data_IF_038493477185
#
_entry.id   IF_038493477185
#
_cell.length_a   1.000
_cell.length_b   1.000
_cell.length_c   1.000
_cell.angle_alpha   90.00
_cell.angle_beta   90.00
_cell.angle_gamma   90.00
#
_symmetry.space_group_name_H-M   'P 1'
#
loop_
_entity.id
_entity.type
_entity.pdbx_description
1 polymer ?
#
# COMPACT_ATOMS: atom_id res chain seq x y z
N UNK A 1 -13.60 -8.49 -9.25
CA UNK A 1 -12.17 -9.79 -9.15
C UNK A 1 -12.06 -9.60 -8.58
N UNK A 2 -11.13 -8.60 -7.58
CA UNK A 2 -10.79 -8.60 -6.48
C UNK A 2 -11.80 -10.12 -5.63
N UNK A 3 -12.51 -9.91 -5.13
CA UNK A 3 -13.52 -10.57 -4.18
C UNK A 3 -13.90 -12.09 -4.41
N UNK A 4 -13.72 -12.09 -5.72
CA UNK A 4 -13.67 -13.36 -6.43
C UNK A 4 -12.60 -14.37 -6.77
N UNK A 5 -11.41 -14.37 -6.85
CA UNK A 5 -10.29 -14.46 -7.02
C UNK A 5 -9.99 -15.36 -5.82
N UNK A 6 -9.29 -16.56 -5.87
CA UNK A 6 -8.79 -18.30 -4.90
C UNK A 6 -7.60 -17.35 -4.31
N UNK A 7 -7.63 -17.53 -2.23
CA UNK A 7 -7.00 -16.39 -1.95
C UNK A 7 -6.39 -18.08 -0.98
N UNK A 8 -5.43 -17.81 -0.65
CA UNK A 8 -4.24 -17.89 0.86
C UNK A 8 -4.72 -17.44 1.75
N UNK A 9 -5.59 -18.22 3.04
CA UNK A 9 -5.89 -17.26 4.17
C UNK A 9 -4.75 -17.14 4.73
N UNK A 10 -4.80 -15.92 5.72
CA UNK A 10 -3.60 -16.39 6.78
C UNK A 10 -4.26 -15.55 7.88
N UNK A 11 -3.57 -16.19 9.12
CA UNK A 11 -3.97 -15.35 10.52
C UNK A 11 -3.43 -14.55 10.92
N UNK A 12 -3.49 -13.42 11.35
CA UNK A 12 -2.53 -12.34 11.53
C UNK A 12 -2.17 -12.38 12.98
N UNK A 13 -3.68 -12.26 13.99
CA UNK A 13 -3.53 -11.85 15.02
C UNK A 13 -5.38 -13.01 15.41
N UNK A 14 -5.30 -13.32 16.68
CA UNK A 14 -6.75 -13.89 17.15
C UNK A 14 -6.73 -13.11 18.44
N UNK A 15 -7.46 -12.64 19.07
CA UNK A 15 -7.41 -12.41 20.86
C UNK A 15 -8.75 -12.22 20.91
N UNK A 16 -9.44 -13.01 21.79
CA UNK A 16 -10.84 -13.05 22.57
C UNK A 16 -11.72 -13.87 21.83
N UNK A 17 -13.17 -13.39 21.59
CA UNK A 17 -14.14 -13.88 20.91
C UNK A 17 -14.63 -12.30 20.28
N UNK A 18 -14.38 -12.26 19.07
CA UNK A 18 -15.71 -11.70 17.92
C UNK A 18 -16.81 -11.89 17.75
N UNK A 19 -17.31 -13.42 17.93
CA UNK A 19 -18.93 -13.69 17.99
C UNK A 19 -19.54 -13.56 19.34
N UNK A 20 -18.97 -13.75 20.06
CA UNK A 20 -19.39 -13.16 21.72
C UNK A 20 -19.52 -12.00 21.99
N UNK A 21 -18.58 -11.43 21.00
CA UNK A 21 -19.24 -9.82 21.19
C UNK A 21 -20.02 -9.71 20.46
N UNK A 22 -20.66 -9.73 19.62
CA UNK A 22 -21.49 -9.56 18.45
C UNK A 22 -22.82 -10.12 19.47
N UNK A 23 -22.67 -11.13 19.91
CA UNK A 23 -23.84 -11.79 20.49
C UNK A 23 -24.43 -10.52 21.85
N UNK A 24 -23.42 -10.03 22.11
CA UNK A 24 -23.74 -9.20 23.52
C UNK A 24 -24.74 -7.97 23.15
N UNK A 25 -25.72 -8.45 24.46
CA UNK A 25 -26.62 -7.32 24.45
C UNK A 25 -26.74 -6.05 24.56
N UNK A 26 -27.32 -5.35 24.02
CA UNK A 26 -27.21 -3.52 24.05
C UNK A 26 -25.94 -3.06 23.11
N UNK A 27 -25.19 -3.82 22.16
CA UNK A 27 -23.88 -3.27 21.22
C UNK A 27 -25.21 -3.25 20.06
N UNK A 28 -24.09 -2.78 19.35
CA UNK A 28 -24.64 -2.10 17.66
C UNK A 28 -23.51 -3.24 16.33
N UNK A 29 -23.57 -3.92 15.84
CA UNK A 29 -22.29 -3.95 15.15
C UNK A 29 -22.60 -3.53 13.02
N UNK A 30 -21.69 -2.90 12.70
CA UNK A 30 -21.22 -2.24 11.53
C UNK A 30 -20.71 -3.52 10.96
N UNK A 31 -21.23 -3.57 9.64
CA UNK A 31 -19.81 -4.14 8.60
C UNK A 31 -19.64 -3.17 8.02
N UNK A 32 -18.44 -3.15 7.18
CA UNK A 32 -18.02 -2.16 5.94
C UNK A 32 -16.84 -2.57 5.16
N UNK A 33 -17.03 -2.34 3.72
CA UNK A 33 -15.84 -3.30 3.06
C UNK A 33 -15.80 -1.76 1.91
N UNK A 34 -13.85 -1.36 2.00
CA UNK A 34 -13.67 -0.34 1.62
C UNK A 34 -12.70 -1.17 0.41
N UNK A 35 -12.84 -0.02 -0.91
CA UNK A 35 -12.12 -0.60 -2.40
C UNK A 35 -10.85 0.05 -2.08
N UNK A 36 -9.74 -0.14 -2.44
CA UNK A 36 -8.52 0.53 -2.52
C UNK A 36 -8.35 0.51 -4.21
N UNK A 37 -8.39 1.26 -4.95
CA UNK A 37 -7.86 0.95 -6.76
C UNK A 37 -6.66 0.88 -6.70
N UNK A 38 -6.36 0.08 -7.70
CA UNK A 38 -4.89 -0.03 -8.80
C UNK A 38 -4.68 1.40 -9.62
N UNK A 39 -3.37 1.53 -8.87
CA UNK A 39 -3.23 3.02 -9.12
C UNK A 39 -1.61 3.19 -9.78
N UNK A 40 -1.61 3.71 -10.54
CA UNK A 40 -0.73 4.53 -11.18
C UNK A 40 1.09 4.95 -10.32
N UNK A 41 2.31 5.20 -10.44
CA UNK A 41 2.79 5.52 -9.75
C UNK A 41 2.86 7.00 -10.10
N UNK A 42 3.02 7.45 -11.36
CA UNK A 42 2.51 9.14 -11.59
C UNK A 42 3.82 10.04 -11.61
N UNK A 43 5.33 9.19 -11.73
CA UNK A 43 6.14 10.14 -11.67
C UNK A 43 6.23 11.30 -12.36
N UNK A 44 6.97 12.62 -12.07
CA UNK A 44 6.69 13.82 -12.92
C UNK A 44 7.14 13.45 -14.40
N UNK A 45 8.51 12.82 -14.43
CA UNK A 45 9.06 12.53 -15.56
C UNK A 45 8.60 10.89 -16.04
N UNK A 46 8.62 10.83 -17.40
CA UNK A 46 8.90 9.25 -17.36
C UNK A 46 9.81 8.79 -17.10
N UNK A 47 10.16 6.94 -17.29
CA UNK A 47 11.47 6.30 -16.60
C UNK A 47 12.29 6.50 -18.04
N UNK A 48 13.70 6.40 -17.95
CA UNK A 48 14.50 6.45 -18.46
C UNK A 48 15.76 5.73 -18.14
N UNK A 49 16.15 4.95 -18.43
CA UNK A 49 17.34 4.59 -19.01
C UNK A 49 19.00 4.22 -19.86
N UNK A 50 20.34 3.98 -19.79
CA UNK A 50 20.60 3.74 -20.91
C UNK A 50 21.98 2.84 -20.24
N UNK A 51 21.74 1.62 -21.20
CA UNK A 51 23.06 0.64 -21.22
C UNK A 51 23.77 0.42 -22.13
N UNK A 52 25.02 0.00 -21.66
CA UNK A 52 25.91 0.14 -22.62
C UNK A 52 26.59 -1.47 -22.27
N UNK A 53 26.02 -2.66 -23.01
CA UNK A 53 26.44 -3.92 -22.98
C UNK A 53 27.51 -4.31 -23.59
N UNK A 54 28.17 -5.07 -22.66
CA UNK A 54 29.52 -5.57 -23.00
C UNK A 54 29.55 -7.48 -23.49
N UNK A 55 30.13 -7.95 -24.36
CA UNK A 55 30.02 -9.53 -24.38
C UNK A 55 31.33 -9.67 -23.45
N UNK A 56 31.07 -11.03 -22.95
CA UNK A 56 32.04 -11.77 -22.05
C UNK A 56 33.53 -11.50 -22.58
N UNK A 57 34.43 -11.33 -21.63
CA UNK A 57 35.68 -10.77 -21.45
C UNK A 57 36.01 -9.61 -21.95
N UNK A 58 34.76 -8.99 -22.07
CA UNK A 58 35.00 -7.31 -22.84
C UNK A 58 34.86 -5.78 -21.94
N UNK A 59 34.79 -6.21 -20.21
CA UNK A 59 34.94 -5.68 -19.59
C UNK A 59 33.35 -5.62 -19.23
N UNK A 60 32.69 -5.20 -18.17
CA UNK A 60 31.48 -4.82 -17.39
C UNK A 60 30.52 -4.79 -17.74
N UNK A 61 29.02 -5.26 -17.79
CA UNK A 61 28.03 -4.09 -18.27
C UNK A 61 27.65 -3.23 -17.54
N UNK A 62 27.34 -1.90 -17.83
CA UNK A 62 26.97 -0.54 -17.36
C UNK A 62 25.51 -0.35 -17.80
N UNK A 63 24.62 -0.27 -16.73
CA UNK A 63 23.28 0.57 -16.69
C UNK A 63 23.30 1.63 -16.01
N UNK A 64 22.84 2.73 -16.52
CA UNK A 64 22.43 3.96 -15.87
C UNK A 64 21.12 3.99 -15.54
N UNK A 65 20.63 3.90 -14.41
CA UNK A 65 18.99 3.41 -14.27
C UNK A 65 18.52 5.13 -12.88
N UNK A 66 17.35 5.31 -12.81
CA UNK A 66 16.61 5.92 -11.95
C UNK A 66 15.97 4.85 -10.94
N UNK A 67 16.59 3.46 -10.68
CA UNK A 67 15.86 2.42 -10.34
C UNK A 67 15.80 3.23 -8.74
N UNK A 68 15.07 2.28 -8.06
CA UNK A 68 15.02 2.74 -6.48
C UNK A 68 16.06 1.40 -5.81
N UNK A 69 16.02 0.45 -6.45
CA UNK A 69 16.41 -0.75 -5.81
C UNK A 69 17.97 -1.34 -6.67
N UNK A 70 18.79 -1.07 -6.57
CA UNK A 70 20.27 -1.51 -8.05
C UNK A 70 20.26 -3.07 -7.65
N UNK A 71 20.56 -3.26 -6.09
CA UNK A 71 20.57 -4.80 -5.79
C UNK A 71 19.36 -5.96 -6.72
N UNK A 72 18.04 -5.55 -6.72
CA UNK A 72 17.32 -6.56 -7.18
C UNK A 72 17.35 -6.43 -8.69
N UNK A 73 17.73 -4.83 -9.31
CA UNK A 73 17.80 -4.48 -10.57
C UNK A 73 18.95 -5.52 -11.38
N UNK A 74 19.97 -5.67 -10.60
CA UNK A 74 21.19 -6.20 -10.72
C UNK A 74 20.97 -7.73 -11.27
N UNK A 75 20.02 -8.39 -10.21
CA UNK A 75 19.61 -9.94 -10.36
C UNK A 75 18.88 -10.18 -11.54
N UNK A 76 17.48 -8.61 -12.04
CA UNK A 76 16.96 -9.72 -12.75
C UNK A 76 17.88 -9.46 -14.52
N UNK A 77 18.43 -7.76 -14.20
CA UNK A 77 18.98 -8.00 -15.70
C UNK A 77 20.25 -8.89 -16.01
N UNK A 78 20.72 -9.92 -14.80
CA UNK A 78 21.77 -11.22 -14.86
C UNK A 78 21.09 -11.66 -15.76
N UNK A 79 20.02 -12.29 -14.71
CA UNK A 79 19.07 -13.69 -15.13
C UNK A 79 18.38 -13.30 -16.63
N UNK A 80 17.91 -12.21 -17.02
CA UNK A 80 17.17 -11.51 -18.50
C UNK A 80 18.33 -12.39 -19.30
N UNK A 81 19.51 -11.75 -19.50
CA UNK A 81 20.79 -12.16 -20.44
C UNK A 81 21.77 -13.18 -19.90
N UNK A 82 21.25 -14.02 -19.28
CA UNK A 82 22.33 -15.46 -18.88
C UNK A 82 23.56 -15.21 -18.32
N UNK A 83 23.97 -14.07 -17.72
CA UNK A 83 25.38 -13.94 -17.39
C UNK A 83 25.58 -13.42 -15.52
N UNK A 84 26.33 -13.60 -14.94
CA UNK A 84 26.75 -13.52 -13.59
C UNK A 84 26.56 -11.96 -13.12
N UNK A 85 25.50 -11.99 -11.95
CA UNK A 85 25.96 -10.44 -11.18
C UNK A 85 26.86 -9.49 -10.94
N UNK A 86 28.31 -10.20 -11.25
CA UNK A 86 29.81 -9.70 -11.19
C UNK A 86 29.80 -9.16 -12.12
N UNK A 87 29.34 -9.36 -13.51
CA UNK A 87 29.57 -8.39 -14.96
C UNK A 87 28.58 -7.24 -14.72
N UNK A 88 28.00 -7.07 -14.19
CA UNK A 88 27.50 -5.28 -14.15
C UNK A 88 27.78 -4.56 -13.30
N UNK A 89 27.48 -3.18 -14.08
CA UNK A 89 27.40 -1.79 -12.87
C UNK A 89 26.21 -1.27 -13.29
N UNK A 90 25.34 -1.06 -12.26
CA UNK A 90 24.14 -0.29 -12.17
C UNK A 90 24.61 0.87 -11.28
N UNK A 91 24.97 1.83 -12.21
CA UNK A 91 24.66 3.40 -11.89
C UNK A 91 23.59 4.24 -11.78
N UNK A 92 23.08 4.27 -10.57
CA UNK A 92 22.07 4.61 -9.64
C UNK A 92 22.04 6.44 -10.40
N UNK A 93 21.23 6.59 -10.91
CA UNK A 93 20.85 8.16 -11.33
C UNK A 93 19.39 8.97 -10.35
N UNK A 94 19.48 10.32 -10.36
CA UNK A 94 18.68 11.02 -10.02
C UNK A 94 17.30 10.88 -11.02
N UNK A 95 16.18 10.75 -10.26
CA UNK A 95 15.28 10.05 -11.11
C UNK A 95 13.67 11.07 -10.49
N UNK A 96 13.15 11.80 -11.97
CA UNK A 96 11.77 12.44 -11.95
C UNK A 96 10.68 11.72 -10.81
N UNK A 97 11.10 11.07 -10.19
CA UNK A 97 10.17 10.02 -9.02
C UNK A 97 10.02 8.80 -9.61
N UNK A 98 9.43 7.96 -8.06
CA UNK A 98 9.90 6.61 -8.41
C UNK A 98 8.76 5.61 -7.24
N UNK A 99 8.50 6.03 -6.63
CA UNK A 99 7.40 6.12 -5.56
C UNK A 99 7.23 4.50 -5.12
N UNK A 100 8.41 3.92 -5.66
CA UNK A 100 7.78 2.68 -5.07
C UNK A 100 8.97 1.58 -6.63
N UNK A 101 8.20 0.84 -7.08
CA UNK A 101 8.94 0.28 -8.75
C UNK A 101 7.95 0.64 -9.40
N UNK A 102 8.31 1.92 -9.97
CA UNK A 102 7.48 1.99 -11.57
C UNK A 102 8.13 1.23 -12.64
N UNK A 103 7.86 2.27 -13.87
CA UNK A 103 8.90 1.74 -15.32
C UNK A 103 10.42 1.97 -15.19
N UNK A 104 10.80 1.93 -13.97
CA UNK A 104 12.54 2.49 -14.14
C UNK A 104 13.09 1.40 -14.42
N UNK A 105 13.09 -0.14 -14.19
CA UNK A 105 13.74 -1.12 -13.92
C UNK A 105 13.30 -1.77 -15.24
N UNK A 106 12.22 -1.63 -16.35
CA UNK A 106 11.65 -1.81 -17.10
C UNK A 106 12.34 -1.32 -17.80
N UNK A 107 12.91 -0.27 -18.19
CA UNK A 107 13.07 0.62 -19.33
C UNK A 107 14.81 0.31 -19.27
N UNK A 108 15.54 -0.34 -18.12
CA UNK A 108 16.93 -0.85 -18.08
C UNK A 108 16.70 -2.05 -19.07
N UNK A 109 15.95 -3.06 -18.65
CA UNK A 109 15.95 -4.67 -19.86
C UNK A 109 15.68 -4.61 -20.68
N UNK A 110 14.65 -2.99 -21.49
CA UNK A 110 15.11 -3.13 -22.46
C UNK A 110 16.11 -1.98 -23.36
N UNK A 111 16.89 -1.13 -22.70
CA UNK A 111 17.97 -0.64 -23.06
C UNK A 111 19.05 -1.66 -23.11
N UNK A 112 19.01 -2.71 -21.92
CA UNK A 112 20.06 -3.49 -22.23
C UNK A 112 19.94 -4.88 -23.72
N UNK A 113 18.67 -4.93 -23.95
CA UNK A 113 18.85 -6.36 -24.83
C UNK A 113 19.14 -4.90 -26.52
N UNK A 114 18.58 -4.20 -26.37
CA UNK A 114 18.61 -3.06 -26.99
C UNK A 114 20.31 -2.51 -27.49
N UNK A 115 20.96 -2.50 -26.65
CA UNK A 115 22.36 -2.30 -26.67
C UNK A 115 23.36 -3.73 -26.73
N UNK A 116 22.88 -4.52 -26.41
CA UNK A 116 23.48 -6.00 -27.08
C UNK A 116 23.33 -6.40 -28.69
N UNK A 117 21.94 -5.83 -29.27
CA UNK A 117 21.73 -6.01 -30.26
C UNK A 117 22.51 -5.42 -31.36
N UNK A 118 22.56 -4.16 -30.68
CA UNK A 118 23.52 -3.21 -31.77
C UNK A 118 24.90 -2.87 -31.96
N UNK A 119 25.22 -3.50 -30.19
CA UNK A 119 26.69 -3.33 -29.92
C UNK A 119 27.26 -2.07 -29.43
N UNK A 120 26.46 -0.86 -29.32
CA UNK A 120 26.70 0.24 -28.66
C UNK A 120 25.58 0.65 -27.69
N UNK A 121 26.22 1.96 -26.60
CA UNK A 121 25.27 2.49 -25.81
C UNK A 121 23.92 3.17 -26.61
N UNK A 122 22.96 2.63 -25.87
CA UNK A 122 21.31 3.05 -25.97
C UNK A 122 20.98 3.35 -24.62
N UNK A 123 19.99 4.17 -24.54
CA UNK A 123 19.48 5.16 -24.24
C UNK A 123 17.78 5.00 -24.71
N UNK A 124 16.65 4.22 -23.69
CA UNK A 124 15.34 4.28 -23.80
C UNK A 124 14.84 4.83 -22.81
N UNK A 125 14.13 5.87 -23.14
CA UNK A 125 13.13 6.60 -22.53
C UNK A 125 11.60 6.16 -22.87
N UNK A 126 10.79 6.16 -21.99
CA UNK A 126 9.39 5.99 -22.44
C UNK A 126 8.22 6.84 -22.42
N UNK A 127 7.74 7.22 -23.50
CA UNK A 127 6.44 8.22 -23.23
C UNK A 127 5.77 8.69 -22.25
N UNK A 128 4.98 9.46 -22.13
CA UNK A 128 4.02 9.64 -20.80
C UNK A 128 3.16 8.32 -20.98
N UNK A 129 2.35 8.62 -22.35
CA UNK A 129 1.44 7.29 -22.75
C UNK A 129 2.08 6.07 -22.51
N UNK A 130 2.93 5.39 -22.77
CA UNK A 130 3.77 4.15 -23.14
C UNK A 130 4.07 3.85 -21.25
N UNK A 131 4.33 5.05 -20.58
CA UNK A 131 4.64 4.68 -19.71
C UNK A 131 3.08 4.26 -18.35
N UNK A 132 2.16 5.08 -18.91
CA UNK A 132 1.04 4.64 -18.04
C UNK A 132 0.16 3.52 -18.78
N UNK A 133 0.55 3.11 -19.76
CA UNK A 133 0.16 1.54 -20.80
C UNK A 133 1.04 0.72 -19.55
N UNK A 134 2.51 0.48 -19.75
CA UNK A 134 2.97 -0.07 -19.50
C UNK A 134 3.80 -0.61 -17.75
N UNK A 135 4.15 0.47 -17.50
CA UNK A 135 4.57 0.53 -15.87
C UNK A 135 3.56 -0.25 -14.90
N UNK A 136 4.22 -0.89 -13.90
CA UNK A 136 3.09 -1.92 -12.85
C UNK A 136 2.49 -1.41 -12.00
N UNK A 137 1.12 -1.47 -11.63
CA UNK A 137 0.72 -0.44 -10.64
C UNK A 137 0.56 -1.24 -9.66
N UNK A 138 0.74 0.13 -8.40
CA UNK A 138 0.51 -0.19 -7.24
C UNK A 138 -0.90 -1.10 -7.39
N UNK A 139 -0.95 -2.10 -5.83
CA UNK A 139 -2.22 -2.90 -6.10
C UNK A 139 -3.20 -2.68 -5.40
N UNK A 140 -4.36 -2.92 -5.94
CA UNK A 140 -6.03 -2.96 -5.88
C UNK A 140 -5.94 -3.29 -4.80
N UNK A 141 -6.92 -3.07 -3.56
CA UNK A 141 -7.15 -4.41 -2.75
C UNK A 141 -8.16 -3.92 -2.35
N UNK A 142 -8.93 -5.14 -1.29
CA UNK A 142 -10.29 -5.07 -0.90
C UNK A 142 -10.23 -5.07 0.63
N UNK A 143 -10.63 -4.55 1.62
CA UNK A 143 -10.65 -4.47 3.28
C UNK A 143 -12.04 -4.69 3.79
N UNK A 144 -12.47 -5.51 4.73
CA UNK A 144 -13.93 -5.76 5.11
C UNK A 144 -13.24 -5.71 6.51
N UNK A 145 -14.01 -4.63 7.49
CA UNK A 145 -14.06 -4.26 8.93
C UNK A 145 -15.91 -4.43 9.54
N UNK A 146 -15.69 -5.57 10.57
CA UNK A 146 -16.84 -5.48 11.42
C UNK A 146 -16.56 -5.58 13.21
N UNK A 147 -17.27 -4.30 13.04
CA UNK A 147 -16.84 -3.99 14.29
C UNK A 147 -18.10 -4.15 15.12
N UNK A 148 -17.89 -4.00 16.59
CA UNK A 148 -18.99 -4.29 17.68
C UNK A 148 -18.83 -3.17 18.69
N UNK A 149 -19.83 -2.32 18.72
CA UNK A 149 -19.97 -1.44 19.79
C UNK A 149 -21.41 -1.26 20.76
N UNK A 150 -20.96 -0.80 21.64
CA UNK A 150 -21.73 0.01 22.96
C UNK A 150 -21.94 0.96 22.29
N UNK A 151 -23.55 1.26 23.22
CA UNK A 151 -24.41 2.42 22.64
C UNK A 151 -23.62 4.13 22.74
N UNK A 152 -22.77 3.62 24.09
CA UNK A 152 -22.10 4.76 24.35
C UNK A 152 -20.86 5.08 23.76
N UNK A 153 -20.53 4.21 22.70
CA UNK A 153 -19.54 4.27 21.96
C UNK A 153 -18.25 3.46 22.01
N UNK A 154 -18.10 2.53 23.04
CA UNK A 154 -17.06 1.65 23.74
C UNK A 154 -16.78 0.18 21.99
N UNK A 155 -15.62 0.88 21.60
CA UNK A 155 -14.97 -0.86 20.85
C UNK A 155 -15.23 -2.20 21.52
N UNK A 156 -16.10 -2.89 21.19
CA UNK A 156 -15.66 -4.29 22.52
C UNK A 156 -15.35 -5.56 21.02
N UNK A 157 -15.55 -5.68 19.67
CA UNK A 157 -15.34 -6.32 18.65
C UNK A 157 -14.55 -6.00 17.30
N UNK A 158 -13.66 -5.99 16.71
CA UNK A 158 -13.04 -5.92 15.72
C UNK A 158 -12.41 -7.13 15.01
N UNK A 159 -13.25 -6.82 13.74
CA UNK A 159 -12.90 -8.42 13.23
C UNK A 159 -12.42 -7.84 11.27
N UNK A 160 -11.20 -8.47 11.22
CA UNK A 160 -10.83 -7.01 9.98
C UNK A 160 -10.25 -8.37 8.80
N UNK A 161 -10.52 -8.31 7.89
CA UNK A 161 -9.93 -9.04 6.39
C UNK A 161 -9.66 -8.25 5.44
N UNK A 162 -8.23 -8.27 5.26
CA UNK A 162 -8.05 -7.51 3.65
C UNK A 162 -7.39 -8.55 2.64
N UNK A 163 -8.11 -8.72 0.96
CA UNK A 163 -7.54 -9.03 0.00
C UNK A 163 -6.79 -8.46 -0.54
N UNK A 164 -5.86 -9.24 -1.04
CA UNK A 164 -4.28 -8.56 -1.49
C UNK A 164 -3.77 -9.12 -2.62
N UNK A 165 -4.19 -8.78 -4.10
CA UNK A 165 -3.38 -9.58 -4.51
C UNK A 165 -1.85 -8.78 -4.82
N UNK A 166 -1.08 -9.86 -5.12
CA UNK A 166 0.37 -10.21 -4.90
C UNK A 166 0.55 -8.85 -5.93
N UNK A 167 1.76 -8.35 -5.65
CA UNK A 167 2.92 -6.85 -6.20
C UNK A 167 4.03 -7.13 -6.39
N UNK A 168 4.55 -8.67 -6.89
CA UNK A 168 5.88 -9.12 -7.48
C UNK A 168 6.07 -9.05 -8.28
N UNK A 169 5.83 -8.16 -9.42
CA UNK A 169 6.25 -8.34 -10.79
C UNK A 169 7.18 -8.41 -11.29
N UNK A 170 7.56 -9.31 -11.48
CA UNK A 170 9.11 -9.20 -12.58
C UNK A 170 9.11 -7.79 -13.61
N UNK A 171 10.65 -8.57 -14.09
CA UNK A 171 10.69 -7.14 -14.96
C UNK A 171 10.14 -7.74 -16.64
N UNK A 172 9.57 -6.50 -17.05
CA UNK A 172 8.65 -7.25 -18.24
C UNK A 172 9.76 -7.57 -19.04
N UNK A 173 10.67 -7.55 -19.93
CA UNK A 173 11.62 -7.63 -20.60
C UNK A 173 11.62 -9.27 -19.99
N UNK A 174 11.67 -10.24 -18.91
CA UNK A 174 12.35 -11.33 -18.85
C UNK A 174 10.79 -11.71 -19.25
N UNK A 175 9.92 -11.92 -18.75
CA UNK A 175 8.63 -12.44 -19.24
C UNK A 175 8.25 -12.32 -20.58
N UNK A 176 8.87 -11.07 -21.63
CA UNK A 176 8.25 -11.27 -22.89
C UNK A 176 9.22 -11.74 -24.09
N UNK A 177 10.66 -11.94 -23.00
CA UNK A 177 11.26 -13.14 -23.72
C UNK A 177 11.81 -14.34 -23.47
N UNK A 178 10.98 -14.90 -22.62
CA UNK A 178 10.53 -15.99 -22.04
C UNK A 178 11.88 -16.68 -21.13
N UNK A 179 12.45 -15.49 -20.51
CA UNK A 179 13.99 -15.86 -19.38
C UNK A 179 13.04 -15.93 -18.12
N UNK A 180 12.48 -16.07 -17.88
CA UNK A 180 11.12 -15.70 -16.80
C UNK A 180 9.66 -17.18 -17.42
N UNK A 181 9.11 -18.17 -16.71
CA UNK A 181 7.99 -18.64 -17.01
C UNK A 181 6.91 -17.22 -16.80
N UNK A 182 5.93 -17.52 -17.48
CA UNK A 182 4.72 -16.70 -16.60
C UNK A 182 3.94 -17.21 -15.48
N UNK A 183 4.86 -17.30 -14.55
CA UNK A 183 4.18 -18.33 -13.18
C UNK A 183 3.53 -16.95 -12.45
N UNK A 184 2.03 -17.72 -11.66
CA UNK A 184 1.47 -16.61 -10.56
C UNK A 184 2.69 -16.77 -9.97
N UNK A 185 3.28 -15.56 -9.17
CA UNK A 185 3.99 -15.37 -7.81
C UNK A 185 2.77 -14.43 -7.13
N UNK A 186 2.82 -15.22 -5.69
CA UNK A 186 1.97 -14.66 -4.62
C UNK A 186 2.93 -13.94 -3.62
N UNK A 187 3.29 -12.87 -3.19
CA UNK A 187 4.01 -12.43 -2.07
C UNK A 187 3.34 -11.63 -0.96
N UNK A 188 3.09 -12.17 -0.01
CA UNK A 188 3.14 -11.94 1.17
C UNK A 188 2.91 -10.52 1.70
N UNK A 189 1.95 -9.38 1.10
CA UNK A 189 2.13 -7.74 1.43
C UNK A 189 1.39 -7.13 2.02
N UNK A 190 0.37 -7.68 1.82
CA UNK A 190 -1.09 -7.63 2.47
C UNK A 190 -1.81 -6.73 4.08
N UNK A 191 -0.34 -7.50 4.30
CA UNK A 191 -0.15 -7.28 6.20
C UNK A 191 -0.05 -6.36 7.11
N UNK A 192 0.82 -5.41 6.30
CA UNK A 192 1.59 -3.82 6.66
C UNK A 192 0.00 -2.93 7.60
N UNK A 193 0.57 -2.46 8.50
CA UNK A 193 -0.95 -1.99 9.13
C UNK A 193 -1.81 -2.45 9.08
N UNK A 194 -2.22 -3.92 8.73
CA UNK A 194 -3.40 -4.50 9.15
C UNK A 194 -3.85 -4.59 10.03
N UNK A 195 -3.30 -4.67 11.68
CA UNK A 195 -3.39 -4.91 12.67
C UNK A 195 -3.93 -3.24 13.00
N UNK A 196 -5.42 -3.24 13.73
CA UNK A 196 -5.55 -1.65 13.83
C UNK A 196 -5.05 -0.81 15.24
N UNK A 197 -4.52 0.38 15.21
CA UNK A 197 -4.09 0.66 16.21
C UNK A 197 -4.95 0.49 17.49
N UNK A 198 -6.56 0.69 17.35
CA UNK A 198 -7.59 0.85 17.92
C UNK A 198 -8.13 -0.46 18.89
N UNK A 199 -8.14 -0.28 19.89
CA UNK A 199 -7.98 -1.01 20.71
C UNK A 199 -9.13 -1.62 21.28
N UNK A 200 -9.34 -2.96 20.91
CA UNK A 200 -10.52 -3.60 22.06
C UNK A 200 -10.76 -4.79 22.63
N UNK A 201 -11.17 -5.74 22.97
CA UNK A 201 -10.75 -7.34 24.07
C UNK A 201 -11.05 -8.03 23.06
N UNK A 202 -11.93 -8.44 21.79
CA UNK A 202 -12.16 -9.33 21.22
C UNK A 202 -11.34 -8.88 19.45
N UNK A 203 -10.79 -8.84 19.14
CA UNK A 203 -10.20 -8.70 18.04
C UNK A 203 -9.92 -10.19 17.12
N UNK A 204 -10.06 -10.07 15.43
CA UNK A 204 -9.37 -11.17 14.88
C UNK A 204 -8.97 -10.23 13.31
N UNK A 205 -7.50 -10.62 13.00
CA UNK A 205 -6.87 -10.32 11.78
C UNK A 205 -6.58 -11.01 10.79
N UNK A 206 -6.97 -10.81 9.16
CA UNK A 206 -6.39 -11.89 8.61
C UNK A 206 -6.00 -10.96 7.44
N UNK A 207 -4.78 -11.65 6.79
CA UNK A 207 -4.91 -11.74 4.95
C UNK A 207 -5.17 -12.81 4.50
N UNK A 208 -5.65 -12.60 3.06
CA UNK A 208 -6.23 -12.78 1.97
C UNK A 208 -5.06 -13.07 0.74
N UNK A 209 -3.98 -13.71 0.82
CA UNK A 209 -2.68 -13.36 -0.10
C UNK A 209 -3.09 -13.95 -1.74
N UNK A 210 -3.70 -13.66 -2.24
CA UNK A 210 -3.88 -13.55 -3.84
C UNK A 210 -2.94 -13.46 -5.44
N UNK A 211 -2.81 -14.54 -5.73
CA UNK A 211 -2.32 -14.32 -7.35
C UNK A 211 -2.42 -13.13 -7.79
N UNK A 212 -1.48 -12.57 -9.08
CA UNK A 212 -1.67 -11.16 -9.41
C UNK A 212 -2.49 -11.02 -10.33
N UNK A 213 -3.69 -9.95 -10.38
CA UNK A 213 -4.63 -9.80 -11.43
C UNK A 213 -4.47 -8.78 -12.71
N UNK A 214 -3.71 -7.84 -12.50
CA UNK A 214 -2.95 -6.81 -12.77
C UNK A 214 -1.39 -7.09 -12.40
N UNK A 215 -0.23 -6.79 -13.58
CA UNK A 215 0.82 -6.32 -13.15
C UNK A 215 1.17 -5.75 -12.02
N UNK A 216 1.57 -5.25 -11.26
CA UNK A 216 1.31 -4.75 -9.52
C UNK A 216 2.71 -4.75 -9.28
N UNK A 217 3.12 -3.42 -8.52
CA UNK A 217 4.52 -3.83 -7.89
C UNK A 217 4.50 -2.58 -6.94
N UNK A 218 5.91 -2.49 -5.83
CA UNK A 218 5.13 -1.32 -4.48
C UNK A 218 5.17 -0.11 -5.24
N UNK A 219 4.19 0.61 -4.50
CA UNK A 219 3.61 1.82 -4.60
C UNK A 219 4.01 2.61 -3.28
N UNK A 220 4.05 3.81 -2.88
CA UNK A 220 4.05 4.21 -1.55
C UNK A 220 3.48 3.68 -1.13
N UNK A 221 4.10 3.05 0.67
CA UNK A 221 3.30 2.32 1.60
C UNK A 221 2.44 1.39 1.37
N UNK A 222 2.97 0.47 0.13
CA UNK A 222 2.28 -0.78 -0.06
C UNK A 222 0.84 -0.80 0.28
N UNK A 223 0.23 -1.81 1.48
CA UNK A 223 -1.13 -1.76 1.62
C UNK A 223 -0.74 -1.57 3.00
N UNK A 224 -0.15 -0.07 3.51
CA UNK A 224 -0.31 0.26 4.74
C UNK A 224 -1.34 1.42 4.36
N UNK A 225 -1.18 2.26 3.45
CA UNK A 225 -2.20 3.13 2.95
C UNK A 225 -3.79 2.46 3.56
N UNK A 226 -4.44 1.54 2.27
CA UNK A 226 -5.73 1.00 2.25
C UNK A 226 -5.49 0.42 3.71
N UNK A 227 -5.27 -0.45 4.43
CA UNK A 227 -5.17 -0.74 5.65
C UNK A 227 -5.91 0.16 6.82
N UNK A 228 -4.68 1.48 6.49
CA UNK A 228 -5.10 2.48 7.43
C UNK A 228 -6.43 3.46 7.21
N UNK A 229 -6.55 3.34 5.86
CA UNK A 229 -7.80 3.88 5.18
C UNK A 229 -8.99 3.31 6.29
N UNK A 230 -9.02 2.03 5.48
CA UNK A 230 -9.67 1.38 6.00
C UNK A 230 -10.09 1.73 8.14
N UNK A 231 -9.40 1.28 8.40
CA UNK A 231 -9.01 1.35 9.96
C UNK A 231 -10.11 2.51 10.32
N UNK A 232 -9.32 3.72 10.14
CA UNK A 232 -9.83 4.97 10.18
C UNK A 232 -11.28 5.57 9.62
N UNK A 233 -11.43 5.26 8.30
CA UNK A 233 -12.89 5.73 8.05
C UNK A 233 -13.68 4.74 8.98
N UNK A 234 -13.54 3.49 9.34
CA UNK A 234 -14.29 2.98 9.90
C UNK A 234 -14.61 3.56 11.57
N UNK A 235 -13.46 4.24 11.96
CA UNK A 235 -13.68 4.23 13.34
C UNK A 235 -14.67 5.97 12.94
N UNK A 236 -14.75 6.45 11.99
CA UNK A 236 -15.13 7.35 12.00
C UNK A 236 -17.02 6.99 12.13
N UNK A 237 -17.22 5.95 11.16
CA UNK A 237 -18.55 5.24 11.20
C UNK A 237 -19.28 4.90 12.26
N UNK A 238 -18.17 4.40 12.91
CA UNK A 238 -18.73 3.62 14.68
C UNK A 238 -18.79 5.54 15.57
N UNK A 239 -17.97 5.80 15.41
CA UNK A 239 -18.27 7.25 16.15
C UNK A 239 -19.55 8.11 15.41
N UNK A 240 -20.31 8.22 14.24
CA UNK A 240 -20.70 8.81 13.93
C UNK A 240 -22.24 7.92 13.95
N UNK A 241 -22.05 6.51 14.07
CA UNK A 241 -23.52 5.59 14.65
C UNK A 241 -23.51 5.49 16.31
N UNK A 242 -22.96 5.78 17.05
CA UNK A 242 -22.53 5.81 18.37
C UNK A 242 -23.04 7.23 19.03
N UNK A 243 -23.59 8.40 17.77
CA UNK A 243 -23.20 9.65 18.22
C UNK A 243 -22.14 10.35 19.18
N UNK A 244 -20.93 10.03 19.44
CA UNK A 244 -19.48 10.13 19.93
C UNK A 244 -18.40 10.80 19.05
N UNK A 245 -17.80 12.37 19.50
CA UNK A 245 -17.60 12.78 18.35
C UNK A 245 -16.20 11.89 17.92
N UNK A 246 -15.58 12.07 16.73
CA UNK A 246 -14.54 11.08 15.86
C UNK A 246 -13.70 11.35 16.38
N UNK A 247 -12.72 12.55 16.77
CA UNK A 247 -11.35 12.82 17.65
C UNK A 247 -11.95 11.67 19.33
N UNK A 248 -12.71 12.11 20.14
CA UNK A 248 -13.09 11.53 21.12
C UNK A 248 -13.11 10.04 21.32
N UNK A 249 -13.79 9.52 19.79
CA UNK A 249 -13.96 8.17 19.69
C UNK A 249 -12.23 7.38 19.87
N UNK A 250 -11.68 8.34 18.56
CA UNK A 250 -10.17 7.77 18.44
C UNK A 250 -9.38 7.79 20.04
N UNK A 251 -9.53 8.67 20.67
CA UNK A 251 -8.58 9.10 21.99
C UNK A 251 -9.11 7.83 22.84
N UNK A 252 -10.28 7.56 22.59
CA UNK A 252 -11.01 6.83 23.96
C UNK A 252 -10.49 4.88 23.50
N UNK A 253 -9.73 5.17 21.92
CA UNK A 253 -9.30 3.48 21.51
C UNK A 253 -7.96 3.48 21.58
N UNK A 254 -6.93 4.52 21.79
CA UNK A 254 -5.77 4.59 21.49
C UNK A 254 -5.19 4.57 23.19
N UNK A 255 -4.09 3.08 23.02
CA UNK A 255 -2.83 3.07 24.13
C UNK A 255 -1.85 3.66 23.78
N UNK A 256 -1.53 4.11 22.60
CA UNK A 256 0.07 4.68 22.72
C UNK A 256 -0.37 6.26 22.84
N UNK A 257 0.23 6.94 23.48
CA UNK A 257 0.26 7.98 24.32
C UNK A 257 0.85 9.17 23.54
N UNK A 258 1.94 8.83 22.66
CA UNK A 258 2.36 10.06 21.54
C UNK A 258 1.17 10.11 20.31
N UNK A 259 0.63 9.00 19.93
CA UNK A 259 -0.18 9.29 19.25
C UNK A 259 -1.83 10.16 19.12
N UNK A 260 -2.27 9.94 20.61
CA UNK A 260 -3.00 11.13 21.62
C UNK A 260 -2.27 12.26 21.50
N UNK A 261 -1.21 12.61 21.90
CA UNK A 261 -0.57 13.43 22.08
C UNK A 261 -0.47 14.28 20.76
N UNK A 262 -0.53 13.82 19.52
CA UNK A 262 0.05 13.92 18.52
C UNK A 262 -1.84 14.90 17.72
N UNK A 263 -2.58 14.08 18.39
CA UNK A 263 -3.70 14.34 17.96
C UNK A 263 -4.95 14.93 18.61
N UNK A 264 -4.41 15.39 19.83
CA UNK A 264 -4.69 16.43 20.61
C UNK A 264 -3.74 17.65 20.19
N UNK A 265 -2.53 17.81 19.76
CA UNK A 265 -1.94 19.14 19.06
C UNK A 265 -2.54 19.41 17.61
N UNK A 266 -2.36 18.28 16.65
CA UNK A 266 -3.17 18.68 15.36
C UNK A 266 -4.44 19.32 16.26
N UNK A 267 -5.74 18.78 16.71
CA UNK A 267 -6.84 19.17 17.06
C UNK A 267 -7.17 20.73 17.58
N UNK A 268 -5.91 21.23 18.43
CA UNK A 268 -6.12 22.36 18.77
C UNK A 268 -5.54 23.23 17.59
N UNK A 269 -4.50 23.19 17.21
CA UNK A 269 -4.34 24.13 16.00
C UNK A 269 -5.10 24.35 14.77
N UNK A 270 -5.88 23.42 14.60
CA UNK A 270 -7.31 23.14 13.76
C UNK A 270 -8.71 24.08 14.65
N UNK A 271 -8.40 24.14 15.69
CA UNK A 271 -9.22 24.75 16.74
C UNK A 271 -10.55 23.43 16.03
N UNK A 272 -10.02 22.37 16.50
CA UNK A 272 -11.43 21.62 16.47
C UNK A 272 -12.71 21.99 17.87
N UNK A 273 -14.06 21.76 17.10
CA UNK A 273 -15.06 22.02 17.76
C UNK A 273 -15.87 20.58 17.64
N UNK A 274 -15.71 20.46 18.36
CA UNK A 274 -16.32 19.06 18.78
C UNK A 274 -17.73 18.93 18.11
N UNK A 275 -17.92 17.86 17.28
CA UNK A 275 -19.44 17.62 16.42
C UNK A 275 -20.06 16.34 16.16
N UNK A 276 -21.15 15.90 16.74
CA UNK A 276 -21.66 15.15 16.72
C UNK A 276 -23.09 14.62 15.51
N UNK A 277 -23.51 16.10 14.82
CA UNK A 277 -24.46 16.15 14.06
C UNK A 277 -24.04 17.48 13.04
N UNK A 278 -24.66 16.53 11.81
CA UNK A 278 -24.72 17.75 10.79
C UNK A 278 -25.60 19.23 11.30
N UNK A 279 -25.21 19.96 11.00
CA UNK A 279 -25.65 21.45 10.85
C UNK A 279 -26.48 21.69 9.57
N UNK A 280 -27.80 21.93 9.22
CA UNK A 280 -28.61 22.29 8.36
C UNK A 280 -27.91 22.91 7.66
N UNK A 281 -27.92 23.53 6.37
CA UNK A 281 -27.15 24.67 5.80
C UNK A 281 -28.53 24.96 4.76
N UNK A 282 -29.41 25.52 4.69
CA UNK A 282 -30.33 26.33 3.74
C UNK A 282 -30.27 26.75 2.24
N UNK A 283 -28.70 26.61 1.90
CA UNK A 283 -27.65 26.66 0.86
C UNK A 283 -28.00 25.53 -0.14
N UNK A 284 -28.25 24.39 0.21
CA UNK A 284 -27.90 22.69 -0.17
C UNK A 284 -26.75 22.84 -0.73
N UNK A 285 -25.64 23.62 0.35
CA UNK A 285 -24.44 23.08 0.07
C UNK A 285 -23.85 22.08 1.32
N UNK A 286 -23.23 21.31 1.53
CA UNK A 286 -22.55 20.58 2.83
C UNK A 286 -21.18 21.24 3.17
N UNK A 287 -20.88 20.98 4.42
CA UNK A 287 -20.05 21.49 4.78
C UNK A 287 -19.23 20.50 5.63
N UNK A 288 -18.13 19.27 5.66
CA UNK A 288 -17.56 18.62 6.70
C UNK A 288 -15.96 18.96 7.09
N UNK A 289 -16.46 18.93 8.10
CA UNK A 289 -14.62 18.59 8.87
C UNK A 289 -14.71 17.73 9.19
N UNK A 290 -13.22 16.50 8.70
CA UNK A 290 -12.57 15.39 9.31
C UNK A 290 -11.54 15.28 9.93
N UNK A 291 -11.46 14.45 10.76
CA UNK A 291 -10.48 14.33 10.98
C UNK A 291 -9.45 13.02 11.12
N UNK A 292 -8.32 12.63 10.56
CA UNK A 292 -8.18 11.28 10.66
C UNK A 292 -6.57 10.64 11.12
N UNK A 293 -6.14 9.65 11.43
CA UNK A 293 -4.74 9.26 11.97
C UNK A 293 -4.69 8.16 11.05
N UNK A 294 -3.13 7.82 11.40
CA UNK A 294 -2.63 6.83 10.77
C UNK A 294 -1.47 6.14 11.14
N UNK A 295 -0.56 4.83 11.80
CA UNK A 295 0.28 4.54 12.29
C UNK A 295 1.04 3.83 11.11
N UNK A 296 1.65 4.15 10.69
CA UNK A 296 2.53 3.28 9.59
C UNK A 296 3.56 2.50 10.44
N UNK A 297 3.68 0.75 9.84
CA UNK A 297 4.24 -0.50 10.50
C UNK A 297 5.09 -0.86 9.46
N UNK A 298 6.29 -0.90 10.00
CA UNK A 298 7.19 -1.18 9.08
C UNK A 298 8.05 -2.59 9.41
N UNK A 299 8.96 -3.45 8.38
CA UNK A 299 9.35 -4.43 8.85
C UNK A 299 8.15 -5.25 8.33
N UNK A 300 8.97 -6.77 8.65
CA UNK A 300 7.85 -8.70 8.28
C UNK A 300 6.73 -7.94 9.24
N UNK A 301 5.69 -8.22 9.57
CA UNK A 301 4.34 -8.59 10.47
C UNK A 301 5.31 -9.55 11.35
N UNK A 302 4.86 -9.35 12.74
CA UNK A 302 4.02 -7.86 13.10
C UNK A 302 4.66 -6.30 13.28
N UNK A 303 5.83 -6.67 12.37
CA UNK A 303 6.49 -4.76 12.50
C UNK A 303 6.75 -4.09 13.63
N UNK A 304 6.80 -2.92 13.36
CA UNK A 304 7.13 -1.76 14.47
C UNK A 304 6.77 -0.76 13.99
N UNK A 305 6.17 0.41 14.69
CA UNK A 305 5.51 1.41 14.30
C UNK A 305 6.61 2.32 13.84
N UNK A 306 6.83 3.47 12.85
CA UNK A 306 7.81 4.08 12.41
C UNK A 306 7.43 5.39 12.04
N UNK A 307 6.19 5.44 11.97
CA UNK A 307 5.53 7.13 11.98
C UNK A 307 4.37 7.35 12.45
N UNK A 308 3.88 8.02 12.96
CA UNK A 308 2.46 8.70 13.09
C UNK A 308 2.31 9.86 12.46
N UNK A 309 0.93 9.72 11.70
CA UNK A 309 -0.01 10.57 11.11
C UNK A 309 -0.77 11.43 11.40
N UNK A 310 -1.62 12.97 11.81
CA UNK A 310 -2.96 12.74 11.76
C UNK A 310 -3.11 14.14 11.06
N UNK A 311 -4.29 13.88 10.74
CA UNK A 311 -4.50 15.50 9.89
C UNK A 311 -6.10 15.85 10.44
N UNK A 312 -6.34 17.06 9.83
CA UNK A 312 -7.38 17.27 10.10
C UNK A 312 -7.88 18.58 8.59
N UNK A 313 -9.18 17.77 8.09
CA UNK A 313 -9.41 18.33 6.63
C UNK A 313 -11.21 18.99 6.79
N UNK A 314 -11.40 20.80 6.31
CA UNK A 314 -12.28 20.84 6.04
C UNK A 314 -12.63 20.39 4.07
N UNK A 315 -14.00 19.99 4.12
CA UNK A 315 -14.38 19.65 2.84
C UNK A 315 -15.66 20.43 2.74
#
# INVERSE_FOLDING_TARGET
>A
AIAAAPARRRLLLDEGDVEAARAQPGTLTLTRRYAWPFQMHGSIGPSCAVADYRAPGDGRITVWSGTQNPVSLRYDLATLVARDEADFDIVRMEAAGCYGRNGADDVCGDALLLSRAVGRPVRVQLSRADEHLWEPKGAGQLMQVTGTVTRDGRLLGYDFSTRYPSNDAPLLAALLTGALAPEPRVFEMGDRTAVSPYVCAHRRFVCEDLAPLVRASWLRGVSALPNSFAHDAFVDECAALTGVDPLAFRIRHLQDTRAVDLLYAVAARAGWTPRVRREPDPARVVRGRGIAYARYVHSRFPGFGAAWSAWIVDV
#
